data_IF_240491338102
#
_entry.id   IF_240491338102
#
_cell.length_a   1.000
_cell.length_b   1.000
_cell.length_c   1.000
_cell.angle_alpha   90.00
_cell.angle_beta   90.00
_cell.angle_gamma   90.00
#
_symmetry.space_group_name_H-M   'P 1'
#
loop_
_entity.id
_entity.type
_entity.pdbx_description
1 polymer ?
#
# COMPACT_ATOMS: atom_id res chain seq x y z
N UNK A 1 0.68 -0.20 8.56
CA UNK A 1 0.55 -0.81 7.23
C UNK A 1 -0.45 -0.09 6.49
N UNK A 2 -1.48 0.45 6.71
CA UNK A 2 -2.65 1.73 6.51
C UNK A 2 -1.59 3.09 6.03
N UNK A 3 -0.75 3.50 7.34
CA UNK A 3 0.04 4.53 6.77
C UNK A 3 1.11 3.96 5.72
N UNK A 4 1.57 2.99 5.24
CA UNK A 4 2.70 2.99 4.24
C UNK A 4 1.78 2.67 2.98
N UNK A 5 0.72 2.61 3.06
CA UNK A 5 -0.48 2.35 2.04
C UNK A 5 -0.55 3.86 1.34
N UNK A 6 -0.91 4.65 2.27
CA UNK A 6 -1.24 6.16 2.80
C UNK A 6 -0.17 6.73 1.82
N UNK A 7 1.25 6.73 2.17
CA UNK A 7 2.48 7.15 1.69
C UNK A 7 2.60 6.95 0.22
N UNK A 8 2.68 5.19 -0.31
CA UNK A 8 2.52 4.58 -1.02
C UNK A 8 1.67 5.52 -2.48
N UNK A 9 0.52 5.56 -1.84
CA UNK A 9 -0.30 6.29 -2.99
C UNK A 9 -0.73 7.63 -3.47
N UNK A 10 0.57 8.40 -2.87
CA UNK A 10 0.83 9.43 -3.41
C UNK A 10 2.29 9.99 -4.43
N UNK A 11 2.64 8.37 -4.38
CA UNK A 11 3.89 7.58 -5.35
C UNK A 11 2.90 6.81 -6.65
N UNK A 12 1.95 6.31 -6.40
CA UNK A 12 1.44 5.64 -7.43
C UNK A 12 -0.59 5.95 -7.03
N UNK A 13 -0.80 6.75 -7.39
CA UNK A 13 -2.31 7.63 -7.72
C UNK A 13 -3.52 6.56 -7.97
N UNK A 14 -3.07 5.16 -8.64
CA UNK A 14 -3.90 4.36 -8.96
C UNK A 14 -4.56 3.37 -7.60
N UNK A 15 -3.83 3.90 -6.28
CA UNK A 15 -4.12 2.73 -5.51
C UNK A 15 -5.21 3.91 -4.41
N UNK A 16 -6.09 3.48 -4.03
CA UNK A 16 -7.10 4.43 -3.25
C UNK A 16 -6.36 4.92 -2.34
N UNK A 17 -6.48 6.40 -2.15
CA UNK A 17 -5.92 7.01 -0.48
C UNK A 17 -6.97 6.30 0.40
N UNK A 18 -6.43 6.23 1.58
CA UNK A 18 -7.47 5.32 2.56
C UNK A 18 -7.03 6.52 3.81
N UNK A 19 -7.93 6.43 5.44
CA UNK A 19 -7.30 6.61 6.38
C UNK A 19 -6.57 5.71 7.11
N UNK A 20 -5.32 6.21 7.80
CA UNK A 20 -4.71 5.24 8.57
C UNK A 20 -5.81 5.62 10.04
N UNK A 21 -6.97 4.74 10.05
CA UNK A 21 -7.98 4.63 11.41
C UNK A 21 -7.73 3.36 12.21
N UNK A 22 -6.93 2.08 11.84
CA UNK A 22 -6.39 1.18 12.77
C UNK A 22 -6.75 0.05 11.97
N UNK A 23 -8.26 0.40 11.03
CA UNK A 23 -9.29 -0.71 10.98
C UNK A 23 -9.12 -1.50 9.52
N UNK A 24 -9.21 -2.44 9.40
CA UNK A 24 -9.28 -3.14 7.92
C UNK A 24 -10.74 -3.00 7.62
N UNK A 25 -11.19 -2.35 7.02
CA UNK A 25 -12.47 -1.99 6.57
C UNK A 25 -12.26 -1.92 4.90
N UNK A 26 -13.52 -1.97 4.38
CA UNK A 26 -13.67 -2.23 2.93
C UNK A 26 -12.41 -1.20 2.54
N UNK A 27 -12.25 -0.20 2.46
CA UNK A 27 -11.40 0.92 1.90
C UNK A 27 -9.71 0.29 1.88
N UNK A 28 -9.28 -0.45 2.77
CA UNK A 28 -8.02 -0.78 3.36
C UNK A 28 -8.19 -2.49 2.32
N UNK A 29 -9.26 -2.92 2.30
CA UNK A 29 -9.26 -4.27 1.33
C UNK A 29 -9.26 -3.79 -0.06
N UNK A 30 -9.67 -2.39 -0.46
CA UNK A 30 -9.46 -2.17 -1.81
C UNK A 30 -8.46 -2.37 -2.27
N UNK A 31 -7.97 -1.04 -1.58
CA UNK A 31 -6.38 -0.55 -1.33
C UNK A 31 -5.01 -1.65 -1.52
N UNK A 32 -5.37 -2.42 -1.01
CA UNK A 32 -4.43 -3.82 -0.80
C UNK A 32 -5.17 -4.45 -1.80
N UNK A 33 -5.99 -5.04 -2.55
CA UNK A 33 -6.64 -5.18 -3.90
C UNK A 33 -5.47 -4.42 -4.72
N UNK A 34 -5.64 -3.10 -5.47
CA UNK A 34 -5.19 -2.61 -5.76
C UNK A 34 -3.67 -2.60 -5.72
N UNK A 35 -2.99 -2.49 -4.54
CA UNK A 35 -1.15 -2.43 -4.31
C UNK A 35 -1.29 -4.07 -4.89
N UNK A 36 -1.78 -4.97 -4.56
CA UNK A 36 -1.25 -6.05 -4.94
C UNK A 36 -1.83 -6.94 -6.88
N UNK A 37 -2.69 -5.89 -7.57
CA UNK A 37 -2.76 -6.19 -8.81
C UNK A 37 -1.24 -5.40 -9.01
N UNK A 38 -0.90 -4.02 -9.08
CA UNK A 38 0.14 -3.18 -9.29
C UNK A 38 1.57 -3.96 -9.10
N UNK A 39 1.93 -4.23 -8.04
CA UNK A 39 3.10 -5.15 -7.76
C UNK A 39 3.04 -6.72 -8.37
N UNK A 40 2.16 -7.00 -8.97
CA UNK A 40 2.03 -8.56 -9.50
C UNK A 40 1.88 -10.00 -8.24
N UNK A 41 1.17 -9.20 -7.46
CA UNK A 41 0.62 -9.90 -6.39
C UNK A 41 -0.64 -10.91 -6.74
N UNK A 42 -0.77 -12.29 -6.03
CA UNK A 42 -1.71 -12.49 -6.40
C UNK A 42 -3.10 -11.16 -5.53
N UNK A 43 -4.46 -11.02 -6.01
CA UNK A 43 -5.49 -9.91 -5.53
C UNK A 43 -5.93 -10.89 -4.50
N UNK A 44 -5.73 -11.06 -3.33
CA UNK A 44 -6.74 -11.93 -2.21
C UNK A 44 -7.53 -10.50 -1.41
N UNK A 45 -6.62 -9.60 -1.88
CA UNK A 45 -7.19 -8.42 -0.56
C UNK A 45 -6.57 -8.71 0.80
N UNK A 46 -6.50 -9.78 1.24
CA UNK A 46 -5.66 -10.36 2.13
C UNK A 46 -4.25 -9.53 2.47
N UNK A 47 -3.83 -8.72 3.85
CA UNK A 47 -2.52 -8.94 3.65
C UNK A 47 -1.48 -10.15 4.03
N UNK A 48 -1.02 -10.94 3.48
CA UNK A 48 -0.15 -12.22 3.88
C UNK A 48 1.54 -11.99 4.14
N UNK A 49 1.91 -12.71 4.50
CA UNK A 49 3.81 -12.24 4.45
C UNK A 49 4.08 -11.76 3.23
N UNK A 50 3.49 -12.33 1.74
CA UNK A 50 4.83 -11.47 0.78
C UNK A 50 3.85 -10.15 0.46
N UNK A 51 2.42 -9.87 0.71
CA UNK A 51 2.01 -8.71 0.41
C UNK A 51 2.61 -7.14 1.76
N UNK A 52 2.79 -7.94 2.77
CA UNK A 52 2.98 -7.09 3.86
C UNK A 52 4.37 -6.90 3.83
N UNK A 53 5.90 -7.47 3.01
CA UNK A 53 6.95 -7.05 2.86
C UNK A 53 6.97 -6.36 1.56
N UNK A 54 6.11 -6.48 0.79
CA UNK A 54 6.36 -5.83 -0.67
C UNK A 54 5.66 -4.72 -0.04
N UNK A 55 4.61 -4.01 0.60
CA UNK A 55 4.44 -3.00 1.10
C UNK A 55 5.71 -2.44 1.83
N UNK A 56 6.32 -2.72 2.45
CA UNK A 56 7.27 -2.20 2.94
C UNK A 56 8.60 -1.97 2.49
N UNK A 57 8.84 -2.50 1.34
CA UNK A 57 9.85 -2.76 0.46
C UNK A 57 9.53 -1.26 -0.47
N UNK A 58 8.28 -0.90 -0.90
CA UNK A 58 7.97 -0.26 -1.41
C UNK A 58 7.96 1.45 -0.88
N UNK A 59 7.24 1.13 0.66
CA UNK A 59 7.22 2.26 0.95
C UNK A 59 8.81 2.69 1.32
N UNK A 60 9.57 1.92 1.92
CA UNK A 60 11.18 2.71 1.99
C UNK A 60 11.53 3.30 0.61
N UNK A 61 11.15 2.49 -0.35
CA UNK A 61 11.48 2.83 -1.70
C UNK A 61 11.26 4.80 -2.36
N UNK A 62 9.46 4.67 -1.72
CA UNK A 62 9.32 5.96 -1.80
C UNK A 62 9.48 7.19 -1.28
N UNK A 63 9.70 6.75 0.46
CA UNK A 63 10.07 7.43 1.59
C UNK A 63 11.37 8.69 1.08
N UNK A 64 12.64 7.69 0.71
CA UNK A 64 13.71 7.60 0.58
C UNK A 64 13.67 9.04 -1.24
N UNK A 65 12.65 8.91 -1.87
CA UNK A 65 12.44 9.42 -2.69
C UNK A 65 11.76 11.39 -2.63
N UNK A 66 11.12 10.68 -1.48
CA UNK A 66 9.97 12.03 -1.15
C UNK A 66 11.33 12.90 -0.34
N UNK A 67 12.20 12.10 0.48
CA UNK A 67 12.86 12.83 1.15
C UNK A 67 14.13 14.25 0.15
N UNK A 68 14.16 13.50 -0.95
CA UNK A 68 15.03 14.16 -2.23
C UNK A 68 14.53 15.46 -2.39
N UNK A 69 13.30 15.76 -2.31
CA UNK A 69 12.70 17.16 -3.51
C UNK A 69 12.42 17.93 -2.43
#
# INVERSE_FOLDING_TARGET
>A
MQEQLLVISDAYPAIPKIDADGIFGPATEAAVRKFQLIFGLPVTGIVDYKTWYKISEIYVGVSRIAELN
#
